data_IF_507792358505
#
_entry.id   IF_507792358505
#
_cell.length_a   1.000
_cell.length_b   1.000
_cell.length_c   1.000
_cell.angle_alpha   90.00
_cell.angle_beta   90.00
_cell.angle_gamma   90.00
#
_symmetry.space_group_name_H-M   'P 1'
#
loop_
_entity.id
_entity.type
_entity.pdbx_description
1 polymer ?
#
# COMPACT_ATOMS: atom_id res chain seq x y z
N UNK A 1 -28.70 -1.33 -2.68
CA UNK A 1 -27.32 -0.27 -2.27
C UNK A 1 -26.39 -1.48 -1.83
N UNK A 2 -25.32 -1.58 -2.82
CA UNK A 2 -24.04 -2.60 -2.46
C UNK A 2 -23.46 -2.53 -1.18
N UNK A 3 -23.69 -3.92 -0.39
CA UNK A 3 -23.38 -4.60 0.33
C UNK A 3 -21.95 -3.82 1.28
N UNK A 4 -21.53 -3.66 2.11
CA UNK A 4 -20.53 -3.02 2.93
C UNK A 4 -19.37 -3.74 2.46
N UNK A 5 -19.12 -4.79 2.61
CA UNK A 5 -18.50 -6.00 2.24
C UNK A 5 -17.61 -6.05 1.07
N UNK A 6 -18.68 -5.93 -0.26
CA UNK A 6 -18.49 -5.59 -1.67
C UNK A 6 -17.96 -4.51 -2.03
N UNK A 7 -18.04 -3.04 -1.39
CA UNK A 7 -17.43 -1.98 -1.43
C UNK A 7 -16.16 -2.40 -1.21
N UNK A 8 -15.65 -2.44 0.21
CA UNK A 8 -14.53 -2.70 0.44
C UNK A 8 -13.64 -3.65 0.05
N UNK A 9 -14.16 -4.89 -0.69
CA UNK A 9 -13.50 -5.68 -1.39
C UNK A 9 -12.94 -4.99 -2.33
N UNK A 10 -13.90 -4.18 -3.24
CA UNK A 10 -13.56 -3.58 -4.46
C UNK A 10 -12.64 -2.08 -4.54
N UNK A 11 -12.77 -1.77 -3.11
CA UNK A 11 -12.08 -0.49 -3.34
C UNK A 11 -10.18 -0.47 -2.58
N UNK A 12 -10.76 -2.03 -2.31
CA UNK A 12 -8.87 -2.96 -2.03
C UNK A 12 -8.52 -2.90 -3.42
N UNK A 13 -9.09 -3.85 -4.13
CA UNK A 13 -9.37 -4.61 -5.35
C UNK A 13 -8.59 -3.37 -6.28
N UNK A 14 -9.35 -2.00 -6.73
CA UNK A 14 -9.00 -0.76 -7.35
C UNK A 14 -7.45 -0.38 -7.11
N UNK A 15 -7.17 0.36 -5.47
CA UNK A 15 -6.34 0.37 -4.89
C UNK A 15 -4.86 -0.64 -4.80
N UNK A 16 -5.15 -1.31 -5.02
CA UNK A 16 -3.81 -2.57 -5.44
C UNK A 16 -3.57 -2.32 -6.94
N UNK A 17 -4.79 -2.47 -8.02
CA UNK A 17 -4.58 -2.18 -9.07
C UNK A 17 -3.74 -1.09 -9.54
N UNK A 18 -4.30 0.46 -8.74
CA UNK A 18 -3.17 2.02 -9.14
C UNK A 18 -2.07 1.22 -8.47
N UNK A 19 -1.81 0.76 -7.37
CA UNK A 19 -0.28 0.59 -7.04
C UNK A 19 0.36 0.03 -8.07
N UNK A 20 -0.14 -1.12 -9.05
CA UNK A 20 0.58 -1.59 -9.70
C UNK A 20 0.70 -1.12 -10.91
N UNK A 21 0.14 -0.21 -11.41
CA UNK A 21 0.41 0.97 -12.39
C UNK A 21 1.49 1.30 -13.01
N UNK A 22 2.13 1.50 -13.67
CA UNK A 22 3.93 1.62 -14.45
C UNK A 22 3.75 3.22 -14.01
N UNK A 23 2.90 4.25 -13.63
CA UNK A 23 3.16 5.53 -13.36
C UNK A 23 2.94 5.75 -12.47
N UNK A 24 2.17 4.55 -11.24
CA UNK A 24 2.43 4.79 -9.54
C UNK A 24 3.91 4.15 -9.79
N UNK A 25 4.36 3.11 -10.62
CA UNK A 25 5.62 2.62 -9.94
C UNK A 25 6.51 3.53 -9.89
N UNK A 26 7.21 4.60 -11.39
CA UNK A 26 7.31 5.81 -11.62
C UNK A 26 7.61 6.74 -10.49
N UNK A 27 6.13 7.44 -9.65
CA UNK A 27 5.94 8.16 -8.95
C UNK A 27 6.65 8.16 -7.59
N UNK A 28 6.46 6.47 -6.82
CA UNK A 28 7.13 6.30 -6.00
C UNK A 28 8.36 5.81 -5.79
N UNK A 29 9.13 5.43 -7.13
CA UNK A 29 10.35 5.73 -7.52
C UNK A 29 11.05 7.29 -6.97
N UNK A 30 10.20 7.96 -7.52
CA UNK A 30 10.78 9.49 -7.65
C UNK A 30 10.49 9.98 -6.10
N UNK A 31 9.75 9.55 -5.10
CA UNK A 31 9.50 9.31 -4.07
C UNK A 31 10.69 9.38 -3.01
N UNK A 32 11.03 8.36 -3.57
CA UNK A 32 12.21 7.22 -2.67
C UNK A 32 13.47 7.51 -3.33
N UNK A 33 13.63 7.98 -4.36
CA UNK A 33 15.00 8.82 -4.93
C UNK A 33 15.15 10.44 -4.05
N UNK A 34 14.31 10.80 -4.02
CA UNK A 34 14.17 11.75 -3.07
C UNK A 34 14.61 11.59 -1.43
N UNK A 35 14.35 10.69 -1.13
CA UNK A 35 14.68 10.44 0.51
C UNK A 35 15.68 10.22 0.21
N UNK A 36 16.52 10.49 1.84
CA UNK A 36 17.85 10.62 1.90
C UNK A 36 17.88 8.98 2.78
N UNK A 37 16.84 8.75 2.89
CA UNK A 37 16.68 6.83 3.14
C UNK A 37 17.35 5.63 2.14
N UNK A 38 17.41 6.03 1.43
CA UNK A 38 17.40 5.34 0.15
C UNK A 38 17.18 3.92 0.43
N UNK A 39 18.87 3.42 1.79
CA UNK A 39 18.91 2.23 1.94
C UNK A 39 19.73 1.42 0.33
N UNK A 40 20.17 1.88 -0.43
CA UNK A 40 20.44 1.15 -1.38
C UNK A 40 19.44 0.81 -2.63
N UNK A 41 18.57 1.25 -2.46
CA UNK A 41 16.98 0.41 -3.08
C UNK A 41 17.41 1.08 -4.53
N UNK A 42 17.06 0.27 -5.51
CA UNK A 42 17.08 0.13 -6.99
C UNK A 42 15.37 0.58 -7.39
N UNK A 43 15.14 1.63 -8.79
CA UNK A 43 14.19 1.31 -9.60
C UNK A 43 13.61 -0.13 -9.67
N UNK A 44 14.46 -1.03 -9.75
CA UNK A 44 13.74 -2.45 -9.90
C UNK A 44 12.96 -3.09 -8.63
N UNK A 45 14.25 -2.15 -7.94
CA UNK A 45 13.61 -3.20 -6.24
C UNK A 45 11.85 -2.83 -6.03
N UNK A 46 11.75 -1.40 -6.36
CA UNK A 46 10.95 -0.82 -6.26
C UNK A 46 9.54 -1.50 -7.40
N UNK A 47 10.00 -1.36 -8.54
CA UNK A 47 8.88 -2.05 -9.83
C UNK A 47 8.41 -3.39 -8.99
N UNK A 48 9.50 -4.06 -8.24
CA UNK A 48 9.28 -5.38 -8.41
C UNK A 48 8.42 -5.77 -6.53
N UNK A 49 8.81 -4.75 -6.04
CA UNK A 49 7.69 -4.43 -4.28
C UNK A 49 6.40 -4.19 -4.54
N UNK A 50 5.99 -3.48 -5.74
CA UNK A 50 4.57 -3.06 -6.31
C UNK A 50 4.30 -3.78 -6.87
N UNK A 51 4.57 -4.18 -7.62
CA UNK A 51 4.00 -5.94 -8.75
C UNK A 51 3.56 -6.53 -7.55
N UNK A 52 4.26 -7.16 -6.80
CA UNK A 52 4.09 -8.23 -5.43
C UNK A 52 3.15 -7.71 -4.38
N UNK A 53 2.65 -6.14 -4.80
CA UNK A 53 1.60 -5.38 -3.79
C UNK A 53 0.43 -6.79 -3.28
N UNK A 54 -0.28 -7.88 -4.29
CA UNK A 54 -0.97 -7.97 -4.00
C UNK A 54 -1.14 -9.30 -3.54
N UNK A 55 0.09 -10.18 -3.14
CA UNK A 55 0.57 -11.05 -2.14
C UNK A 55 0.94 -10.37 -0.68
N UNK A 56 1.95 -9.15 -0.77
CA UNK A 56 2.36 -8.68 0.14
C UNK A 56 1.21 -8.14 0.94
N UNK A 57 -0.25 -7.62 0.39
CA UNK A 57 -1.18 -7.02 0.80
C UNK A 57 -2.02 -8.31 1.99
N UNK A 58 -1.97 -9.33 1.54
CA UNK A 58 -2.82 -10.88 1.99
C UNK A 58 -2.13 -11.20 3.22
N UNK A 59 -0.61 -11.24 3.22
CA UNK A 59 0.12 -10.82 4.19
C UNK A 59 0.06 -9.80 5.58
N UNK A 60 0.18 -8.50 5.26
CA UNK A 60 -0.08 -7.41 6.19
C UNK A 60 -0.75 -7.82 7.46
N UNK A 61 -1.10 -7.63 8.60
CA UNK A 61 -1.84 -7.72 9.63
C UNK A 61 -2.72 -7.07 9.31
N UNK A 62 -4.21 -7.07 9.54
CA UNK A 62 -4.88 -6.10 9.45
C UNK A 62 -5.22 -4.94 9.92
N UNK A 63 -4.32 -4.66 10.77
CA UNK A 63 -4.32 -2.88 11.50
C UNK A 63 -3.66 -2.52 9.92
N UNK A 64 -2.14 -2.86 9.03
CA UNK A 64 -1.38 -2.48 8.54
C UNK A 64 -2.23 -2.07 6.94
N UNK A 65 -2.86 -2.89 6.85
CA UNK A 65 -4.35 -2.99 5.58
C UNK A 65 -4.86 -1.85 5.58
N UNK A 66 -5.26 -1.31 6.88
CA UNK A 66 -6.12 -0.23 7.44
C UNK A 66 -5.79 1.11 7.68
N UNK A 67 -4.31 0.96 7.97
CA UNK A 67 -3.31 1.97 8.12
C UNK A 67 -3.10 2.66 6.71
N UNK A 68 -2.82 1.69 5.71
CA UNK A 68 -1.93 1.85 4.15
C UNK A 68 -3.45 2.32 3.63
N UNK A 69 -4.73 1.96 3.76
CA UNK A 69 -5.64 2.46 3.02
C UNK A 69 -6.44 3.97 3.74
N UNK A 70 -6.09 4.16 4.68
CA UNK A 70 -6.20 5.62 5.23
C UNK A 70 -5.41 6.43 5.19
N UNK A 71 -4.20 5.76 4.63
CA UNK A 71 -2.96 6.70 4.10
C UNK A 71 -2.84 6.94 2.67
N UNK A 72 -3.64 6.46 2.09
CA UNK A 72 -3.31 6.44 0.41
C UNK A 72 -5.31 7.25 -0.13
N UNK A 73 -6.15 6.51 0.75
CA UNK A 73 -7.65 6.76 0.07
C UNK A 73 -8.22 8.15 0.56
N UNK A 74 -8.23 8.87 -0.15
CA UNK A 74 -8.69 10.64 0.74
C UNK A 74 -10.64 10.23 0.49
N UNK A 75 -10.41 9.69 -0.45
CA UNK A 75 -12.15 9.29 -0.33
C UNK A 75 -12.64 8.30 -1.47
N UNK A 76 -13.69 7.71 -1.39
CA UNK A 76 -14.09 6.90 -2.45
C UNK A 76 -15.89 7.43 -2.84
N UNK A 77 -16.06 7.49 -4.17
CA UNK A 77 -16.98 7.88 -4.55
C UNK A 77 -17.57 6.80 -5.03
N UNK A 78 -19.23 6.57 -5.07
CA UNK A 78 -19.98 5.04 -5.28
C UNK A 78 -20.87 5.68 -5.83
N UNK A 79 -21.73 5.24 -6.93
CA UNK A 79 -22.53 5.59 -8.18
C UNK A 79 -23.22 4.36 -8.63
N UNK A 80 -24.11 4.48 -9.14
CA UNK A 80 -24.58 2.82 -9.79
C UNK A 80 -24.16 2.31 -11.10
N UNK A 81 -23.42 3.33 -11.47
CA UNK A 81 -22.20 2.87 -12.40
C UNK A 81 -20.58 2.65 -12.24
N UNK A 82 -20.21 3.62 -11.25
CA UNK A 82 -19.08 3.23 -10.71
C UNK A 82 -18.14 3.34 -9.64
N UNK A 83 -17.48 3.04 -9.34
CA UNK A 83 -16.73 3.08 -7.91
C UNK A 83 -15.27 3.50 -8.27
N UNK A 84 -15.20 4.83 -7.64
CA UNK A 84 -13.87 5.58 -7.54
C UNK A 84 -13.15 5.64 -6.46
N UNK A 85 -12.15 5.06 -6.44
CA UNK A 85 -10.97 5.54 -5.42
C UNK A 85 -10.04 6.98 -5.53
N UNK A 86 -10.06 7.81 -4.66
CA UNK A 86 -9.13 9.35 -4.71
C UNK A 86 -8.45 9.11 -3.73
N UNK A 87 -7.18 9.10 -4.39
CA UNK A 87 -5.60 9.27 -3.50
C UNK A 87 -5.27 10.54 -3.31
N UNK A 88 -5.06 10.29 -1.69
CA UNK A 88 -4.54 11.13 -1.37
C UNK A 88 -3.34 12.44 -1.44
N UNK A 89 -3.34 13.82 -1.84
CA UNK A 89 -2.18 14.37 -2.57
C UNK A 89 -0.58 13.75 -2.25
N UNK A 90 -0.35 13.37 -1.03
CA UNK A 90 0.32 13.70 -0.31
C UNK A 90 1.19 12.06 0.16
N UNK A 91 -0.48 11.21 -0.18
CA UNK A 91 0.07 9.61 0.95
C UNK A 91 0.84 8.83 0.15
N UNK A 92 0.96 9.06 -1.10
CA UNK A 92 2.20 8.43 -1.68
C UNK A 92 3.98 8.99 -1.06
N UNK A 93 3.95 9.78 -0.46
CA UNK A 93 5.58 10.44 -0.18
C UNK A 93 5.25 9.30 1.16
N UNK A 94 4.50 8.81 1.81
CA UNK A 94 4.12 8.35 3.28
C UNK A 94 4.36 6.80 2.69
N UNK A 95 3.87 6.56 1.62
CA UNK A 95 3.95 4.71 1.42
C UNK A 95 5.20 4.71 0.39
N UNK A 96 6.02 5.26 0.02
CA UNK A 96 7.24 5.48 -0.35
C UNK A 96 7.73 4.82 0.49
N UNK A 97 7.95 5.69 1.58
CA UNK A 97 8.90 5.41 2.76
C UNK A 97 8.45 3.54 3.57
N UNK A 98 7.03 3.09 3.44
CA UNK A 98 6.53 1.85 3.90
C UNK A 98 6.96 0.78 2.85
N UNK A 99 7.37 1.26 1.42
CA UNK A 99 7.75 0.58 0.15
C UNK A 99 9.23 0.22 0.62
N UNK A 100 9.87 1.09 1.44
CA UNK A 100 11.25 0.74 1.92
C UNK A 100 11.64 0.23 2.68
N UNK A 101 10.71 0.72 3.59
CA UNK A 101 10.77 -0.62 4.98
C UNK A 101 10.51 -1.70 4.97
N UNK A 102 9.88 -2.25 3.36
CA UNK A 102 9.22 -3.69 3.45
C UNK A 102 10.18 -4.09 2.64
N UNK A 103 10.73 -3.80 1.82
CA UNK A 103 12.03 -4.16 0.68
C UNK A 103 13.14 -4.01 1.52
N UNK A 104 13.64 -3.19 2.78
CA UNK A 104 14.91 -3.15 3.80
C UNK A 104 15.09 -4.31 4.88
N UNK A 105 13.60 -4.16 5.35
CA UNK A 105 13.49 -4.89 6.39
C UNK A 105 13.61 -6.78 6.66
N UNK A 106 14.66 -6.92 6.95
CA UNK A 106 14.73 -8.31 7.58
C UNK A 106 13.79 -8.35 8.68
N UNK A 107 13.16 -9.68 8.30
CA UNK A 107 11.98 -10.39 9.53
C UNK A 107 11.99 -9.27 10.29
N UNK A 108 10.38 -8.72 10.57
CA UNK A 108 10.60 -8.41 11.82
C UNK A 108 10.37 -9.96 12.82
N UNK A 109 10.67 -9.91 13.87
CA UNK A 109 10.35 -11.40 14.88
C UNK A 109 9.57 -11.22 15.13
N UNK A 110 8.68 -12.27 15.15
CA UNK A 110 7.09 -12.67 15.11
C UNK A 110 6.99 -12.03 16.92
N UNK A 111 6.07 -11.47 16.83
CA UNK A 111 5.83 -10.79 18.41
C UNK A 111 5.37 -12.17 19.37
N UNK A 112 6.21 -11.91 20.49
CA UNK A 112 6.32 -13.02 21.26
C UNK A 112 4.88 -13.28 21.62
N UNK A 113 4.33 -14.50 21.59
CA UNK A 113 3.33 -14.93 22.23
C UNK A 113 3.39 -14.50 23.67
N UNK A 114 1.97 -14.74 24.18
CA UNK A 114 1.16 -14.59 25.40
C UNK A 114 2.18 -14.42 26.92
N UNK A 115 2.23 -13.78 27.53
CA UNK A 115 2.66 -13.86 28.95
C UNK A 115 1.58 -13.46 29.40
N UNK A 116 0.55 -14.47 29.72
CA UNK A 116 -0.76 -14.06 30.94
C UNK A 116 -1.38 -15.71 31.01
N UNK A 117 0.16 -16.14 32.24
CA UNK A 117 -0.68 -17.01 32.87
C UNK A 117 0.33 -17.40 34.05
#
# INVERSE_FOLDING_TARGET
MLPAGEVEEAVVAQLRGILRAPEMVARVWREVARSNDTHDMTEMQVAVALSRIDIVWENLFPLEQHRIVQLLVERVVVSPQELRVQLHRNGIEHFALDVVRAAGGKSVPAAAGEALA
#
